data_IF_134916336121
#
_entry.id   IF_134916336121
#
_cell.length_a   1.000
_cell.length_b   1.000
_cell.length_c   1.000
_cell.angle_alpha   90.00
_cell.angle_beta   90.00
_cell.angle_gamma   90.00
#
_symmetry.space_group_name_H-M   'P 1'
#
loop_
_entity.id
_entity.type
_entity.pdbx_description
1 polymer ?
#
# COMPACT_ATOMS: atom_id res chain seq x y z
N UNK A 1 -17.07 1.10 -4.76
CA UNK A 1 -16.39 2.17 -5.14
C UNK A 1 -17.55 2.99 -5.90
N UNK A 2 -16.56 4.90 -6.35
CA UNK A 2 -17.23 5.26 -7.45
C UNK A 2 -16.47 4.34 -8.22
N UNK A 3 -16.91 4.76 -9.66
CA UNK A 3 -16.58 4.70 -10.70
C UNK A 3 -14.98 5.57 -10.88
N UNK A 4 -14.38 4.73 -11.92
CA UNK A 4 -13.12 5.00 -12.27
C UNK A 4 -11.85 4.43 -11.22
N UNK A 5 -12.30 3.33 -10.40
CA UNK A 5 -11.84 3.25 -9.07
C UNK A 5 -10.29 2.19 -9.83
N UNK A 6 -8.90 2.86 -9.37
CA UNK A 6 -7.88 2.32 -10.07
C UNK A 6 -7.55 1.33 -9.15
N UNK A 7 -6.78 -0.54 -9.37
CA UNK A 7 -5.93 -1.21 -8.60
C UNK A 7 -5.32 -1.29 -9.38
N UNK A 8 -3.95 -1.16 -8.57
CA UNK A 8 -2.40 -0.91 -9.23
C UNK A 8 -1.75 -2.05 -8.16
N UNK A 9 -1.52 -2.80 -9.11
CA UNK A 9 -0.19 -4.09 -8.33
C UNK A 9 0.88 -4.47 -9.19
N UNK A 10 1.65 -5.52 -8.40
CA UNK A 10 2.61 -5.76 -9.22
C UNK A 10 2.19 -6.72 -10.29
N UNK A 11 3.21 -7.38 -10.86
CA UNK A 11 2.42 -8.64 -12.06
C UNK A 11 2.63 -9.74 -11.36
N UNK A 12 2.54 -10.05 -10.43
CA UNK A 12 2.22 -11.20 -9.45
C UNK A 12 1.15 -12.16 -10.20
N UNK A 13 1.85 -13.51 -10.24
CA UNK A 13 0.88 -14.82 -10.61
C UNK A 13 -0.64 -14.67 -10.48
N UNK A 14 -1.27 -14.03 -9.11
CA UNK A 14 -2.53 -14.06 -8.36
C UNK A 14 -3.19 -13.16 -9.37
N UNK A 15 -2.49 -11.43 -9.52
CA UNK A 15 -3.27 -10.38 -10.34
C UNK A 15 -3.11 -10.45 -11.68
N UNK A 16 -2.04 -11.46 -12.63
CA UNK A 16 -2.39 -11.53 -14.06
C UNK A 16 -3.52 -13.23 -13.93
N UNK A 17 -4.25 -13.49 -13.25
CA UNK A 17 -4.44 -14.62 -13.41
C UNK A 17 -6.28 -14.12 -13.84
N UNK A 18 -6.66 -14.79 -14.63
CA UNK A 18 -7.93 -14.66 -15.31
C UNK A 18 -8.98 -14.80 -14.59
N UNK A 19 -8.95 -15.34 -13.28
CA UNK A 19 -10.26 -15.32 -12.13
C UNK A 19 -10.18 -14.06 -11.78
N UNK A 20 -9.09 -13.54 -11.29
CA UNK A 20 -8.86 -12.38 -10.52
C UNK A 20 -9.45 -11.10 -11.82
N UNK A 21 -9.14 -10.78 -12.53
CA UNK A 21 -9.04 -9.87 -14.00
C UNK A 21 -10.77 -9.91 -14.07
N UNK A 22 -11.27 -10.76 -13.97
CA UNK A 22 -12.74 -10.83 -14.56
C UNK A 22 -13.50 -10.91 -13.39
N UNK A 23 -13.07 -10.72 -12.03
CA UNK A 23 -13.81 -9.96 -10.88
C UNK A 23 -13.60 -8.61 -10.76
N UNK A 24 -12.44 -8.11 -11.00
CA UNK A 24 -12.37 -6.86 -11.27
C UNK A 24 -12.89 -6.23 -12.47
N UNK A 25 -13.12 -6.61 -13.43
CA UNK A 25 -13.92 -6.42 -14.82
C UNK A 25 -15.43 -6.37 -14.05
N UNK A 26 -16.10 -7.26 -13.36
CA UNK A 26 -17.18 -7.53 -12.92
C UNK A 26 -17.41 -6.55 -11.77
N UNK A 27 -16.64 -5.80 -10.91
CA UNK A 27 -16.66 -4.54 -10.69
C UNK A 27 -16.10 -3.21 -10.75
N UNK A 28 -16.45 -3.11 -12.41
CA UNK A 28 -15.75 -1.90 -12.99
C UNK A 28 -14.77 -1.17 -12.20
N UNK A 29 -13.54 -2.35 -11.88
CA UNK A 29 -12.21 -1.62 -11.76
C UNK A 29 -11.22 -1.81 -12.33
N UNK A 30 -10.55 -0.74 -12.63
CA UNK A 30 -9.04 -0.66 -13.38
C UNK A 30 -8.40 -1.38 -13.54
N UNK A 31 -7.88 -2.63 -13.44
CA UNK A 31 -6.53 -2.91 -13.95
C UNK A 31 -5.27 -2.19 -14.11
N UNK A 32 -4.90 -1.57 -13.34
CA UNK A 32 -2.94 -1.20 -13.76
C UNK A 32 -2.07 -2.05 -12.68
N UNK A 33 -0.95 -2.48 -13.50
CA UNK A 33 0.20 -3.40 -13.19
C UNK A 33 1.77 -2.50 -13.44
N UNK A 34 2.60 -2.77 -12.85
CA UNK A 34 3.88 -2.78 -12.77
C UNK A 34 4.19 -3.02 -14.40
N UNK A 35 5.13 -2.34 -14.87
CA UNK A 35 6.07 -2.93 -16.37
C UNK A 35 6.99 -3.69 -16.11
N UNK A 36 7.13 -4.92 -17.07
CA UNK A 36 8.07 -5.98 -17.24
C UNK A 36 9.52 -5.42 -16.85
N UNK A 37 9.92 -5.87 -15.49
CA UNK A 37 11.43 -5.68 -15.71
C UNK A 37 11.43 -4.31 -15.22
N UNK A 38 10.62 -3.53 -14.66
CA UNK A 38 10.51 -2.41 -14.12
C UNK A 38 10.40 -2.54 -12.41
N UNK A 39 11.46 -2.89 -11.34
CA UNK A 39 11.36 -3.10 -10.32
C UNK A 39 10.80 -1.93 -9.20
N UNK A 40 11.12 -0.67 -9.90
CA UNK A 40 10.70 0.37 -9.31
C UNK A 40 9.23 1.19 -9.11
N UNK A 41 8.63 0.54 -9.61
CA UNK A 41 6.88 0.54 -9.91
C UNK A 41 6.74 -0.29 -8.47
N UNK A 42 7.27 -0.63 -7.51
CA UNK A 42 6.67 -1.58 -6.86
C UNK A 42 7.43 -1.32 -5.67
N UNK A 43 9.05 -0.42 -5.54
CA UNK A 43 9.62 -0.23 -4.74
C UNK A 43 9.16 0.06 -3.65
N UNK A 44 7.90 1.12 -3.54
CA UNK A 44 7.06 1.45 -1.98
C UNK A 44 6.83 0.58 -1.33
N UNK A 45 5.85 -0.69 -1.84
CA UNK A 45 5.97 -1.97 -0.97
C UNK A 45 6.56 -2.48 -0.72
N UNK A 46 7.41 -2.45 -1.60
CA UNK A 46 8.64 -3.45 -1.08
C UNK A 46 9.17 -2.88 0.20
N UNK A 47 9.55 -1.81 0.32
CA UNK A 47 9.97 -1.13 0.99
C UNK A 47 9.42 -1.14 2.68
N UNK A 48 7.93 -0.78 2.16
CA UNK A 48 6.72 -1.06 3.86
C UNK A 48 7.03 -2.39 3.95
N UNK A 49 6.81 -3.48 3.21
CA UNK A 49 7.22 -4.94 3.96
C UNK A 49 8.46 -5.32 4.52
N UNK A 50 9.40 -4.43 4.08
CA UNK A 50 10.98 -4.91 4.61
C UNK A 50 10.96 -4.32 5.84
N UNK A 51 9.99 -2.76 5.94
CA UNK A 51 10.03 -2.05 7.47
C UNK A 51 9.14 -3.31 8.26
N UNK A 52 8.40 -3.83 8.01
CA UNK A 52 7.19 -4.09 8.74
C UNK A 52 8.11 -5.72 9.40
N UNK A 53 8.60 -6.22 8.49
CA UNK A 53 9.40 -7.55 8.70
C UNK A 53 10.61 -7.44 9.63
N UNK A 54 11.31 -6.18 9.59
CA UNK A 54 12.48 -5.98 10.34
C UNK A 54 12.23 -5.73 11.71
N UNK A 55 11.25 -4.38 11.77
CA UNK A 55 11.00 -4.01 12.71
C UNK A 55 9.98 -4.49 13.44
N UNK A 56 9.19 -4.99 13.38
CA UNK A 56 7.99 -6.02 13.82
C UNK A 56 7.86 -7.43 14.17
N UNK A 57 8.28 -7.93 13.37
CA UNK A 57 8.05 -9.50 12.59
C UNK A 57 8.99 -10.09 13.50
N UNK A 58 10.21 -9.68 12.45
CA UNK A 58 12.17 -9.86 12.95
C UNK A 58 12.29 -10.85 14.46
N UNK A 59 12.31 -11.98 14.75
CA UNK A 59 12.67 -12.32 16.09
C UNK A 59 11.39 -12.58 16.74
N UNK A 60 10.23 -12.15 16.67
CA UNK A 60 9.06 -12.34 17.31
C UNK A 60 8.66 -13.95 17.10
N UNK A 61 7.98 -14.79 17.65
CA UNK A 61 6.97 -15.95 18.00
C UNK A 61 6.03 -15.75 18.52
N UNK A 62 5.35 -15.84 17.51
CA UNK A 62 3.38 -15.64 17.99
C UNK A 62 2.81 -17.18 18.34
N UNK A 63 2.17 -16.77 19.04
CA UNK A 63 1.39 -17.99 20.15
C UNK A 63 0.52 -18.43 19.28
N UNK A 64 -0.06 -17.83 18.24
CA UNK A 64 -1.25 -18.57 17.15
C UNK A 64 -1.45 -17.04 16.22
N UNK A 65 -2.58 -17.68 15.34
CA UNK A 65 -2.81 -16.37 14.17
C UNK A 65 -3.44 -15.30 14.93
N UNK A 66 -3.88 -14.93 15.93
CA UNK A 66 -4.32 -14.13 16.28
C UNK A 66 -3.96 -12.65 17.06
N UNK A 67 -3.14 -13.33 17.77
CA UNK A 67 -2.10 -12.41 18.29
C UNK A 67 -0.84 -11.70 16.85
N UNK A 68 -0.68 -12.86 15.60
CA UNK A 68 0.22 -12.28 14.61
C UNK A 68 -1.01 -10.31 14.33
N UNK A 69 -2.52 -11.12 13.93
CA UNK A 69 -3.14 -10.21 13.58
C UNK A 69 -3.03 -9.18 13.96
N UNK A 70 -3.31 -8.96 15.57
CA UNK A 70 -3.55 -8.08 16.32
C UNK A 70 -2.22 -7.06 16.45
N UNK A 71 -1.15 -7.58 16.53
CA UNK A 71 0.07 -7.23 16.07
C UNK A 71 0.97 -6.24 14.85
N UNK A 72 0.11 -7.28 13.82
CA UNK A 72 0.32 -6.35 12.37
C UNK A 72 -0.51 -5.06 12.09
N UNK A 73 -1.57 -5.53 12.75
CA UNK A 73 -2.52 -4.53 12.87
C UNK A 73 -2.24 -3.63 13.37
N UNK A 74 -2.12 -3.16 14.24
CA UNK A 74 -1.33 -2.28 15.35
C UNK A 74 -0.08 -1.92 15.01
N UNK A 75 1.11 -2.51 14.62
CA UNK A 75 2.27 -2.01 13.70
C UNK A 75 1.62 -0.97 12.49
N UNK A 76 0.55 -1.62 11.87
CA UNK A 76 -0.07 -0.57 10.54
C UNK A 76 -0.87 0.64 10.49
N UNK A 77 -1.55 0.72 11.63
CA UNK A 77 -2.79 1.50 12.04
C UNK A 77 -2.13 2.60 13.09
N UNK A 78 -1.48 1.79 13.93
CA UNK A 78 -1.03 3.35 15.24
C UNK A 78 0.28 3.61 14.84
N UNK A 79 1.46 2.44 14.23
CA UNK A 79 2.75 2.95 14.24
C UNK A 79 2.83 3.39 13.05
N UNK A 80 2.67 3.04 11.93
CA UNK A 80 3.03 3.47 10.77
C UNK A 80 2.58 4.59 9.85
N UNK A 81 1.22 4.19 9.86
CA UNK A 81 0.38 5.22 9.04
C UNK A 81 0.08 6.50 9.97
N UNK A 82 0.35 6.88 11.45
CA UNK A 82 0.11 7.94 12.36
C UNK A 82 1.31 7.99 12.89
N UNK A 83 2.61 7.56 13.41
CA UNK A 83 3.32 7.74 13.51
C UNK A 83 4.55 8.05 12.96
N UNK A 84 5.32 6.76 12.64
CA UNK A 84 6.37 6.71 11.82
C UNK A 84 6.85 7.79 10.73
N UNK A 85 7.80 8.63 10.49
CA UNK A 85 8.33 9.72 9.89
C UNK A 85 9.29 8.82 8.53
N UNK A 86 8.45 9.72 7.58
CA UNK A 86 9.75 9.22 6.11
C UNK A 86 10.14 10.60 5.67
N UNK A 87 11.50 10.23 5.40
CA UNK A 87 12.43 11.38 5.00
C UNK A 87 11.06 12.27 3.49
N UNK A 88 11.07 10.97 2.84
CA UNK A 88 10.44 11.42 1.04
C UNK A 88 8.94 12.50 1.31
N UNK A 89 8.68 12.60 2.81
CA UNK A 89 7.00 13.21 3.02
C UNK A 89 8.05 14.35 3.90
N UNK A 90 8.73 14.98 4.28
CA UNK A 90 9.03 16.16 5.06
C UNK A 90 9.17 15.41 6.35
N UNK A 91 9.70 14.15 6.55
CA UNK A 91 9.63 13.69 8.09
C UNK A 91 8.36 14.10 8.58
N UNK A 92 7.00 13.50 7.88
CA UNK A 92 5.56 13.77 8.31
C UNK A 92 5.30 11.87 8.27
N UNK A 93 4.47 11.68 9.24
CA UNK A 93 4.12 10.25 9.06
C UNK A 93 3.00 10.19 7.90
N UNK A 94 2.41 9.09 7.25
CA UNK A 94 1.46 9.19 6.16
C UNK A 94 -0.03 9.91 6.64
N UNK A 95 -0.36 9.65 7.41
CA UNK A 95 -1.83 10.05 7.59
C UNK A 95 -1.46 11.70 7.89
N UNK A 96 -0.33 12.59 8.70
CA UNK A 96 -0.16 13.93 8.26
C UNK A 96 0.29 14.32 7.27
N UNK A 97 1.05 13.41 6.48
CA UNK A 97 1.09 14.41 4.69
C UNK A 97 -0.30 13.78 4.16
N UNK A 98 -0.88 13.12 4.13
CA UNK A 98 -2.26 12.92 3.46
C UNK A 98 -3.17 13.93 3.69
N UNK A 99 -3.66 14.24 5.32
CA UNK A 99 -4.34 15.44 5.92
C UNK A 99 -3.61 16.83 5.56
N UNK A 100 -2.44 17.07 5.10
CA UNK A 100 -1.94 18.48 4.72
C UNK A 100 -2.03 18.64 2.70
N UNK A 101 -2.21 17.25 2.57
CA UNK A 101 -2.61 17.14 0.97
C UNK A 101 -3.90 17.38 0.94
N UNK A 102 -4.67 16.98 1.60
CA UNK A 102 -6.67 17.29 1.57
C UNK A 102 -6.77 18.58 1.88
N UNK A 103 -5.82 19.41 2.10
CA UNK A 103 -6.11 20.56 3.03
C UNK A 103 -5.36 21.46 1.93
N UNK A 104 -4.80 20.99 0.82
CA UNK A 104 -3.88 21.90 -0.16
C UNK A 104 -4.43 21.07 -1.35
N UNK A 105 -5.89 21.65 -1.86
CA UNK A 105 -6.52 21.09 -3.19
C UNK A 105 -5.90 21.61 -3.90
N UNK A 106 -4.97 20.74 -4.76
CA UNK A 106 -4.66 20.81 -6.46
C UNK A 106 -5.15 20.03 -7.24
N UNK A 107 -5.49 21.42 -8.15
CA UNK A 107 -6.65 20.59 -9.06
C UNK A 107 -5.83 19.63 -9.74
N UNK A 108 -6.64 18.89 -9.65
CA UNK A 108 -6.66 17.38 -10.88
C UNK A 108 -6.20 17.68 -12.55
N UNK A 109 -4.85 18.17 -12.71
CA UNK A 109 -4.82 18.73 -14.02
C UNK A 109 -3.58 17.96 -14.68
N UNK A 110 -2.24 17.40 -13.73
CA UNK A 110 -1.35 17.31 -14.25
C UNK A 110 -0.75 16.08 -14.35
N UNK A 111 -1.74 14.93 -14.19
CA UNK A 111 -1.28 13.53 -14.96
C UNK A 111 -1.73 13.06 -16.48
N UNK A 112 -0.99 14.22 -17.40
CA UNK A 112 -0.99 13.48 -18.63
C UNK A 112 0.17 13.21 -19.29
#
# INVERSE_FOLDING_TARGET
PPEGLIMHTDRGSQYCSVQYQDLLSQYGVHCSMSHKGLCYDNAVMERFFLSLKMERVWQKHYANHQEAIKDVSHYITVFYNQIRLHSTLGYLSPNNYEQKVDNISMPVSDFT
#
